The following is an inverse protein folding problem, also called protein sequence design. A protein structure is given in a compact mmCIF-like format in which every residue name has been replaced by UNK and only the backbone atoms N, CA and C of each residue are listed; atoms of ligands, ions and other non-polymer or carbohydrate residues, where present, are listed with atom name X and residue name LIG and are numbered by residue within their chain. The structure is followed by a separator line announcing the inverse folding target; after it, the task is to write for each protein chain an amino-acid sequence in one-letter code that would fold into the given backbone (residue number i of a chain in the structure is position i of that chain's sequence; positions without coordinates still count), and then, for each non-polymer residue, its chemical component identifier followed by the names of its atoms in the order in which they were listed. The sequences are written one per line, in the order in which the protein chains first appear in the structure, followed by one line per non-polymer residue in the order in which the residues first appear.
data_IF_619631112341
#
_entry.id   IF_619631112341
#
_cell.length_a   1.000
_cell.length_b   1.000
_cell.length_c   1.000
_cell.angle_alpha   90.00
_cell.angle_beta   90.00
_cell.angle_gamma   90.00
#
_symmetry.space_group_name_H-M   'P 1'
#
loop_
_entity.id
_entity.type
_entity.pdbx_description
1 polymer ?
#
# COMPACT_ATOMS: atom_id res chain seq x y z
N UNK A 1 9.35 -12.45 -13.08
CA UNK A 1 9.89 -13.05 -11.85
C UNK A 1 11.77 -12.08 -11.73
N UNK A 2 11.50 -12.39 -13.30
CA UNK A 2 12.83 -11.26 -13.52
C UNK A 2 12.95 -10.27 -12.84
N UNK A 3 11.76 -9.64 -13.61
CA UNK A 3 11.05 -8.10 -13.31
C UNK A 3 11.16 -7.42 -12.01
N UNK A 4 10.17 -8.36 -11.16
CA UNK A 4 10.13 -8.45 -9.47
C UNK A 4 11.42 -8.55 -8.77
N UNK A 5 12.46 -9.40 -9.38
CA UNK A 5 13.70 -9.31 -8.84
C UNK A 5 14.39 -8.06 -8.57
N UNK A 6 13.93 -7.37 -9.94
CA UNK A 6 15.03 -6.44 -10.32
C UNK A 6 14.08 -4.77 -9.32
N UNK A 7 12.77 -4.93 -9.47
CA UNK A 7 11.79 -4.05 -8.56
C UNK A 7 12.12 -3.81 -7.24
N UNK A 8 12.52 -5.35 -6.55
CA UNK A 8 12.51 -4.94 -5.40
C UNK A 8 13.78 -5.22 -4.73
N UNK A 9 14.77 -5.39 -5.83
CA UNK A 9 16.08 -5.38 -5.50
C UNK A 9 16.72 -6.95 -4.81
N UNK A 10 15.90 -7.88 -4.95
CA UNK A 10 15.92 -9.34 -4.60
C UNK A 10 16.95 -10.25 -5.50
N UNK A 11 16.89 -11.26 -5.29
CA UNK A 11 18.06 -12.58 -5.71
C UNK A 11 16.90 -13.21 -6.74
N UNK A 12 16.72 -13.91 -7.93
CA UNK A 12 16.41 -14.98 -8.07
C UNK A 12 16.82 -16.34 -8.08
N UNK A 13 16.16 -17.03 -6.91
CA UNK A 13 16.53 -18.03 -5.88
C UNK A 13 16.51 -19.51 -7.26
N UNK A 14 14.97 -19.22 -7.70
CA UNK A 14 14.77 -19.85 -8.38
C UNK A 14 13.67 -20.07 -9.71
N UNK A 15 14.42 -20.94 -11.04
CA UNK A 15 13.46 -20.52 -12.13
C UNK A 15 14.38 -19.76 -13.02
N UNK A 16 14.18 -19.57 -14.07
CA UNK A 16 14.49 -18.71 -15.64
C UNK A 16 14.30 -17.49 -15.13
N UNK A 17 13.31 -16.72 -14.80
CA UNK A 17 12.85 -15.76 -14.69
C UNK A 17 11.69 -15.31 -15.39
N UNK A 18 11.14 -16.38 -16.27
CA UNK A 18 10.01 -15.91 -17.37
C UNK A 18 8.78 -16.35 -16.64
N UNK A 19 8.88 -16.87 -15.78
CA UNK A 19 7.11 -16.99 -15.20
C UNK A 19 6.68 -15.34 -14.58
N UNK A 20 5.40 -15.79 -14.84
CA UNK A 20 4.25 -14.03 -14.71
C UNK A 20 3.25 -15.12 -13.92
N UNK A 21 3.04 -13.66 -12.62
CA UNK A 21 1.79 -13.61 -11.90
C UNK A 21 1.62 -11.91 -12.10
N UNK A 22 -0.15 -12.34 -11.79
CA UNK A 22 -1.06 -11.14 -11.52
C UNK A 22 -1.46 -10.74 -10.52
N UNK A 23 -1.32 -12.02 -9.83
CA UNK A 23 -2.20 -11.45 -8.19
C UNK A 23 -1.00 -11.41 -7.06
N UNK A 24 -1.64 -10.99 -6.30
CA UNK A 24 -0.71 -11.17 -5.00
C UNK A 24 -1.67 -11.75 -3.48
N UNK A 25 -0.86 -12.65 -2.87
CA UNK A 25 -1.29 -13.67 -2.05
C UNK A 25 -0.38 -13.45 -0.86
N UNK A 26 -1.34 -13.26 0.68
CA UNK A 26 0.05 -13.00 1.71
C UNK A 26 -0.35 -13.86 2.96
N UNK A 27 -1.73 -14.59 2.68
CA UNK A 27 -2.61 -15.32 3.48
C UNK A 27 -2.56 -16.46 3.03
N UNK A 28 -2.11 -17.71 3.49
CA UNK A 28 -2.64 -19.04 3.00
C UNK A 28 -3.69 -19.54 3.35
N UNK A 29 -4.47 -18.71 4.20
CA UNK A 29 -6.10 -19.67 4.84
C UNK A 29 -7.16 -18.75 4.11
N UNK A 30 -7.05 -18.05 3.24
CA UNK A 30 -7.71 -17.05 2.20
C UNK A 30 -7.94 -17.87 1.19
N UNK A 31 -9.11 -17.79 0.57
CA UNK A 31 -9.08 -18.17 -1.07
C UNK A 31 -8.45 -17.37 -1.96
N UNK A 32 -7.63 -17.99 -2.73
CA UNK A 32 -6.90 -17.49 -4.01
C UNK A 32 -6.68 -18.24 -5.01
N UNK A 33 -6.86 -17.88 -6.50
CA UNK A 33 -6.26 -18.61 -7.53
C UNK A 33 -4.95 -18.87 -7.56
N UNK A 34 -4.12 -20.12 -7.30
CA UNK A 34 -3.33 -20.44 -7.30
C UNK A 34 -1.99 -20.23 -8.63
N UNK A 35 -3.12 -20.16 -9.56
CA UNK A 35 -2.47 -20.36 -10.82
C UNK A 35 -2.12 -18.78 -10.93
N UNK A 36 -0.94 -18.07 -11.71
CA UNK A 36 -0.66 -16.52 -11.72
C UNK A 36 -0.91 -15.96 -10.73
N UNK A 37 -0.52 -16.41 -8.98
CA UNK A 37 -0.41 -15.66 -8.08
C UNK A 37 0.75 -15.73 -7.55
N UNK A 38 2.14 -14.84 -6.65
CA UNK A 38 2.85 -14.57 -6.54
C UNK A 38 2.40 -14.47 -5.10
N UNK A 39 2.59 -15.89 -4.06
CA UNK A 39 2.60 -15.53 -2.36
C UNK A 39 4.13 -14.92 -2.30
N UNK A 40 3.27 -14.25 -0.71
CA UNK A 40 4.43 -13.07 -0.49
C UNK A 40 4.66 -13.57 1.00
N UNK A 41 5.84 -14.49 1.53
CA UNK A 41 5.94 -15.06 2.99
C UNK A 41 5.97 -13.87 3.69
N UNK A 42 5.15 -13.20 4.36
CA UNK A 42 5.52 -11.92 5.00
C UNK A 42 5.96 -12.73 6.52
N UNK A 43 6.77 -11.83 7.12
CA UNK A 43 7.29 -11.91 8.49
C UNK A 43 6.84 -11.15 9.52
N UNK A 44 6.24 -11.55 10.76
CA UNK A 44 5.44 -10.60 11.64
C UNK A 44 6.32 -10.62 12.80
N UNK A 45 6.10 -10.36 14.40
CA UNK A 45 6.47 -10.99 15.62
C UNK A 45 6.28 -11.92 16.28
N UNK A 46 4.69 -12.44 15.73
CA UNK A 46 4.05 -13.83 15.87
C UNK A 46 3.91 -14.55 15.15
N UNK A 47 4.10 -14.47 13.95
CA UNK A 47 3.67 -15.04 12.91
C UNK A 47 4.68 -14.65 11.61
N UNK A 48 5.31 -16.19 10.97
CA UNK A 48 5.96 -16.12 10.04
C UNK A 48 5.59 -17.39 9.26
N UNK A 49 5.27 -16.49 7.72
CA UNK A 49 4.44 -17.02 6.57
C UNK A 49 5.55 -18.58 5.48
N UNK A 50 6.67 -18.20 5.82
CA UNK A 50 7.49 -19.23 5.16
C UNK A 50 6.83 -20.67 5.50
N UNK A 51 6.48 -20.80 7.03
CA UNK A 51 6.13 -22.17 7.27
C UNK A 51 5.33 -22.53 6.78
N UNK A 52 4.42 -22.04 6.06
CA UNK A 52 3.11 -22.92 5.18
C UNK A 52 3.61 -22.74 3.33
N UNK A 53 4.76 -22.28 2.89
CA UNK A 53 5.24 -22.68 1.59
C UNK A 53 5.35 -23.81 0.92
N UNK A 54 5.62 -25.19 1.72
CA UNK A 54 5.46 -26.54 1.21
C UNK A 54 3.73 -26.78 1.28
N UNK A 55 2.56 -26.66 1.85
CA UNK A 55 1.15 -27.20 1.76
C UNK A 55 0.95 -25.91 0.35
N UNK A 56 1.27 -24.60 0.33
CA UNK A 56 1.11 -23.80 -0.82
C UNK A 56 1.45 -23.99 -2.28
N UNK A 57 2.45 -25.10 -1.96
CA UNK A 57 3.54 -25.65 -3.77
C UNK A 57 2.19 -27.20 -3.30
N UNK A 58 1.95 -27.59 -2.73
CA UNK A 58 0.86 -28.92 -2.58
C UNK A 58 -0.22 -28.50 -3.54
N UNK A 59 -0.95 -27.04 -2.85
CA UNK A 59 -2.19 -26.37 -3.77
C UNK A 59 -1.73 -25.80 -5.02
N UNK A 60 -0.78 -25.60 -5.59
CA UNK A 60 -0.17 -25.83 -7.22
C UNK A 60 0.20 -24.00 -6.98
N UNK A 61 0.25 -23.43 -6.25
CA UNK A 61 1.42 -21.86 -6.02
C UNK A 61 3.00 -22.34 -6.26
N UNK A 62 3.30 -21.81 -7.38
CA UNK A 62 4.86 -21.70 -8.21
C UNK A 62 5.90 -20.32 -8.09
N UNK A 63 5.15 -19.61 -7.94
CA UNK A 63 5.40 -18.19 -7.53
C UNK A 63 5.79 -17.88 -6.11
N UNK A 64 7.18 -17.43 -5.55
CA UNK A 64 7.30 -16.80 -4.26
C UNK A 64 8.33 -15.99 -4.02
N UNK A 65 8.27 -15.10 -3.18
CA UNK A 65 8.62 -13.69 -2.56
C UNK A 65 8.93 -14.14 -1.38
N UNK A 66 10.38 -14.37 -0.91
CA UNK A 66 10.86 -14.68 0.81
C UNK A 66 12.16 -14.60 1.02
N UNK A 67 12.13 -14.08 2.55
CA UNK A 67 13.38 -13.85 3.02
C UNK A 67 14.09 -14.88 3.04
N UNK A 68 13.70 -16.07 3.42
CA UNK A 68 14.30 -17.32 3.65
C UNK A 68 13.79 -18.25 2.28
N UNK A 69 15.03 -18.96 2.09
CA UNK A 69 15.15 -19.80 0.89
C UNK A 69 15.05 -20.85 0.96
N UNK A 70 15.62 -21.14 2.40
CA UNK A 70 15.75 -22.71 2.74
C UNK A 70 14.37 -23.54 3.09
N UNK A 71 14.04 -22.70 3.41
CA UNK A 71 12.35 -23.68 3.40
C UNK A 71 11.53 -23.57 2.50
N UNK A 72 11.95 -23.57 1.03
CA UNK A 72 11.28 -23.94 0.05
C UNK A 72 11.57 -25.13 -0.15
N UNK A 73 10.08 -25.95 -0.77
CA UNK A 73 10.21 -27.39 -1.19
C UNK A 73 11.17 -27.41 -2.60
N UNK A 74 11.79 -28.54 -2.56
CA UNK A 74 12.42 -29.07 -3.73
C UNK A 74 11.79 -28.94 -4.72
N UNK A 75 11.43 -28.58 -6.33
CA UNK A 75 10.96 -28.66 -7.18
C UNK A 75 11.23 -27.81 -8.07
N UNK A 76 11.15 -28.44 -9.65
CA UNK A 76 11.77 -27.85 -11.15
C UNK A 76 10.93 -26.81 -11.07
N UNK A 77 9.50 -26.92 -11.49
CA UNK A 77 8.83 -25.80 -11.67
C UNK A 77 8.42 -24.60 -10.51
N UNK A 78 9.09 -24.30 -9.52
CA UNK A 78 9.38 -23.15 -8.62
C UNK A 78 9.87 -22.00 -8.87
N UNK A 79 9.43 -20.99 -8.83
CA UNK A 79 10.46 -19.70 -9.50
C UNK A 79 10.13 -19.02 -7.65
N UNK A 80 11.48 -18.86 -7.33
CA UNK A 80 11.45 -17.55 -5.87
C UNK A 80 12.29 -16.51 -6.38
N UNK A 81 11.92 -15.47 -5.76
CA UNK A 81 12.99 -14.45 -5.27
C UNK A 81 13.22 -14.30 -4.12
N UNK A 82 14.28 -14.26 -3.38
CA UNK A 82 14.85 -14.07 -2.03
C UNK A 82 14.72 -12.57 -2.13
N UNK A 83 14.97 -11.92 -0.86
CA UNK A 83 14.96 -10.88 -0.66
C UNK A 83 15.42 -10.61 1.46
N UNK A 84 15.62 -9.49 1.67
CA UNK A 84 16.23 -9.25 3.00
C UNK A 84 14.99 -9.10 4.06
N UNK A 85 13.97 -8.55 3.56
CA UNK A 85 12.50 -8.09 4.06
C UNK A 85 11.30 -7.97 2.91
N UNK A 86 10.82 -9.28 3.28
CA UNK A 86 9.20 -9.22 2.24
C UNK A 86 8.63 -7.96 2.87
N UNK A 87 7.87 -7.55 3.70
CA UNK A 87 7.33 -6.60 3.71
C UNK A 87 7.65 -5.05 2.85
N UNK A 88 8.79 -4.69 3.02
CA UNK A 88 9.94 -3.95 2.06
C UNK A 88 9.81 -4.13 1.02
N UNK A 89 9.66 -5.80 0.53
CA UNK A 89 9.93 -5.93 -0.98
C UNK A 89 8.07 -5.56 -1.88
N UNK A 90 7.10 -5.90 -1.07
CA UNK A 90 5.61 -6.08 -1.07
C UNK A 90 5.64 -4.47 -1.48
N UNK A 91 5.78 -3.58 -0.64
CA UNK A 91 6.34 -1.78 -0.45
C UNK A 91 6.75 -1.43 -1.80
N UNK A 92 8.07 -1.96 -1.90
CA UNK A 92 8.90 -1.34 -3.53
C UNK A 92 7.92 -2.03 -4.74
N UNK A 93 7.81 -3.09 -4.40
CA UNK A 93 6.78 -3.76 -5.50
C UNK A 93 5.76 -2.75 -5.98
N UNK A 94 5.03 -2.59 -4.95
CA UNK A 94 3.63 -1.88 -5.21
C UNK A 94 3.98 -0.43 -5.85
N UNK A 95 5.03 0.05 -5.06
CA UNK A 95 5.56 1.25 -5.98
C UNK A 95 5.72 1.19 -6.99
N UNK A 96 6.70 0.30 -7.44
CA UNK A 96 7.01 -0.02 -8.73
C UNK A 96 5.55 -0.15 -10.15
N UNK A 97 4.77 -0.92 -9.40
CA UNK A 97 3.52 -0.93 -10.04
C UNK A 97 2.69 0.07 -9.99
N UNK A 98 2.72 1.19 -8.99
CA UNK A 98 2.16 2.13 -9.49
C UNK A 98 2.96 3.33 -10.25
N UNK A 99 3.92 3.13 -10.29
CA UNK A 99 4.65 3.99 -11.17
C UNK A 99 4.57 3.87 -12.60
N UNK A 100 4.05 2.46 -13.05
CA UNK A 100 3.70 2.32 -14.28
C UNK A 100 2.19 2.47 -14.80
N UNK A 101 1.42 2.59 -13.78
CA UNK A 101 -0.09 3.43 -13.75
C UNK A 101 -0.60 4.49 -14.44
N UNK A 102 -1.24 5.15 -15.19
CA UNK A 102 -1.84 6.36 -15.53
C UNK A 102 -2.88 6.87 -14.48
N UNK A 103 -3.10 8.06 -14.83
CA UNK A 103 -4.41 8.28 -14.17
C UNK A 103 -4.38 9.06 -12.68
N UNK A 104 -5.01 9.87 -12.00
CA UNK A 104 -5.47 10.39 -10.87
C UNK A 104 -5.48 9.27 -9.20
N UNK A 105 -4.54 9.92 -8.62
CA UNK A 105 -5.26 8.92 -7.74
C UNK A 105 -5.67 10.09 -6.23
N UNK A 106 -6.61 9.46 -5.74
CA UNK A 106 -6.90 10.33 -4.40
C UNK A 106 -6.58 9.27 -3.09
N UNK A 107 -5.27 10.37 -2.32
CA UNK A 107 -5.05 9.75 -1.75
C UNK A 107 -5.50 10.06 0.05
N UNK A 108 -6.04 9.38 0.76
CA UNK A 108 -6.61 9.25 2.42
C UNK A 108 -6.11 9.38 2.97
N UNK A 109 -5.82 10.27 4.27
CA UNK A 109 -5.26 9.89 5.18
C UNK A 109 -6.34 11.25 6.60
N UNK A 110 -5.79 10.19 8.17
CA UNK A 110 -6.57 11.12 9.12
C UNK A 110 -6.65 9.81 10.09
N UNK A 111 -6.98 9.91 11.52
CA UNK A 111 -7.39 9.05 12.64
C UNK A 111 -8.59 8.47 12.32
N UNK A 112 -9.86 9.82 11.81
CA UNK A 112 -11.08 8.97 12.02
C UNK A 112 -11.35 9.22 10.25
N UNK A 113 -12.46 8.47 9.68
CA UNK A 113 -13.37 9.10 8.48
C UNK A 113 -12.39 8.71 7.19
N UNK A 114 -11.30 8.19 7.54
CA UNK A 114 -10.92 7.83 5.85
C UNK A 114 -11.54 6.19 5.25
N UNK A 115 -12.35 5.33 5.93
CA UNK A 115 -12.90 4.54 5.15
C UNK A 115 -14.64 5.37 4.83
N UNK A 116 -15.02 6.06 5.59
CA UNK A 116 -16.27 6.43 5.12
C UNK A 116 -16.12 7.58 3.86
N UNK A 117 -14.97 8.64 3.83
CA UNK A 117 -14.88 9.14 2.83
C UNK A 117 -14.41 8.76 1.74
N UNK A 118 -13.70 7.45 2.20
CA UNK A 118 -13.28 6.26 0.65
C UNK A 118 -14.78 5.70 0.38
N UNK A 119 -15.86 5.35 1.00
CA UNK A 119 -17.25 4.57 0.81
C UNK A 119 -17.89 5.66 -0.33
N UNK A 120 -18.14 7.37 0.43
CA UNK A 120 -18.64 7.87 -0.20
C UNK A 120 -18.53 8.55 -1.70
N UNK A 121 -16.97 8.70 -1.96
CA UNK A 121 -16.59 9.11 -3.58
C UNK A 121 -16.85 7.56 -3.90
N UNK A 122 -17.00 6.42 -3.91
CA UNK A 122 -17.03 5.39 -4.40
C UNK A 122 -18.48 5.78 -4.51
N UNK A 123 -19.66 5.86 -4.12
CA UNK A 123 -20.20 5.43 -4.11
C UNK A 123 -21.25 7.01 -4.82
N UNK A 124 -20.51 8.16 -4.59
CA UNK A 124 -20.88 8.99 -6.05
C UNK A 124 -20.54 8.62 -7.46
N UNK A 125 -19.31 8.07 -7.73
CA UNK A 125 -18.38 7.96 -8.55
C UNK A 125 -18.60 6.62 -9.42
N UNK A 126 -18.94 5.33 -9.51
CA UNK A 126 -18.94 4.02 -9.77
C UNK A 126 -19.98 3.73 -10.64
N UNK A 127 -20.52 4.91 -10.82
CA UNK A 127 -21.92 4.96 -12.43
C UNK A 127 -20.79 5.78 -13.70
N UNK A 128 -19.83 6.59 -13.22
CA UNK A 128 -19.81 7.66 -14.13
C UNK A 128 -18.22 7.87 -14.66
N UNK A 129 -16.90 7.00 -13.70
CA UNK A 129 -16.14 6.68 -13.61
C UNK A 129 -15.84 5.27 -13.23
N UNK A 130 -14.82 4.29 -14.20
CA UNK A 130 -14.36 3.39 -14.40
C UNK A 130 -12.84 3.32 -12.73
N UNK A 131 -13.41 3.04 -11.65
CA UNK A 131 -12.64 2.98 -10.83
C UNK A 131 -12.20 1.75 -9.49
N UNK A 132 -10.98 1.77 -9.34
CA UNK A 132 -10.74 1.35 -8.09
C UNK A 132 -10.41 2.13 -6.76
N UNK A 133 -10.59 1.66 -5.19
CA UNK A 133 -10.45 1.80 -4.24
C UNK A 133 -9.88 0.69 -3.29
N UNK A 134 -9.31 1.31 -2.18
CA UNK A 134 -8.96 -0.08 -1.10
C UNK A 134 -10.12 -0.68 -0.99
N UNK A 135 -9.70 -2.21 -0.68
CA UNK A 135 -11.13 -3.44 -0.05
C UNK A 135 -11.58 -2.64 1.49
N UNK A 136 -12.45 -3.01 1.80
CA UNK A 136 -12.61 -2.78 3.13
C UNK A 136 -12.09 -1.53 4.04
N UNK A 137 -10.68 -1.45 5.10
CA UNK A 137 -10.14 -0.72 5.79
C UNK A 137 -8.55 -0.98 5.54
N UNK A 138 -8.58 -1.80 4.38
CA UNK A 138 -6.85 -1.47 3.68
C UNK A 138 -5.73 -0.27 3.83
N UNK A 139 -5.52 -0.14 5.11
CA UNK A 139 -4.92 0.82 5.27
C UNK A 139 -3.44 1.49 6.05
N UNK A 140 -3.25 -0.12 6.33
CA UNK A 140 -1.69 -0.97 6.95
C UNK A 140 -0.38 -0.82 5.91
N UNK A 141 0.43 -1.10 6.92
CA UNK A 141 1.48 -1.24 5.85
C UNK A 141 1.65 -2.28 5.07
N UNK A 142 0.79 -2.88 4.83
CA UNK A 142 0.57 -4.12 4.27
C UNK A 142 -0.75 -4.03 3.20
N UNK A 143 -1.80 -3.55 3.86
CA UNK A 143 -3.14 -3.49 2.73
C UNK A 143 -3.41 -2.38 1.98
N UNK A 144 -1.86 -0.87 2.55
CA UNK A 144 -2.24 -0.08 0.89
C UNK A 144 -1.10 -0.85 0.06
N UNK A 145 -0.20 -1.08 -0.10
CA UNK A 145 0.83 -1.66 -1.14
C UNK A 145 -0.42 -3.23 -1.65
N UNK A 146 -1.36 -3.93 -1.33
CA UNK A 146 -1.94 -4.66 -1.65
C UNK A 146 -3.67 -3.74 -2.55
N UNK A 147 -3.64 -2.68 -1.61
CA UNK A 147 -4.88 -2.40 -2.68
C UNK A 147 -4.17 -1.57 -3.66
N UNK A 148 -3.62 -0.65 -3.63
CA UNK A 148 -2.40 0.26 -4.50
C UNK A 148 -1.86 -1.08 -6.06
N UNK A 149 -2.12 -2.36 -5.53
CA UNK A 149 -2.19 -3.60 -7.09
C UNK A 149 -3.03 -3.66 -7.40
N UNK A 150 -4.57 -3.36 -7.11
CA UNK A 150 -5.77 -3.66 -7.94
C UNK A 150 -5.52 -2.64 -8.77
N UNK A 151 -4.74 -1.49 -8.92
CA UNK A 151 -4.87 0.08 -10.27
C UNK A 151 -3.92 -1.00 -11.29
N UNK A 152 -5.27 -1.42 -12.11
CA UNK A 152 -5.18 -1.09 -13.51
C UNK A 152 -5.40 -0.22 -14.73
N UNK A 153 -4.67 -0.55 -15.82
CA UNK A 153 -4.82 0.53 -16.90
C UNK A 153 -6.18 0.74 -17.12
N UNK A 154 -7.33 0.02 -16.88
CA UNK A 154 -8.95 0.24 -16.94
C UNK A 154 -9.10 0.84 -16.25
N UNK A 155 -8.67 1.73 -15.17
CA UNK A 155 -9.07 2.26 -13.98
C UNK A 155 -8.69 3.90 -14.48
N UNK A 156 -9.52 4.41 -14.80
CA UNK A 156 -9.43 6.25 -14.49
C UNK A 156 -9.22 7.04 -13.10
N UNK A 157 -9.61 6.45 -12.32
CA UNK A 157 -9.34 6.94 -10.53
C UNK A 157 -8.78 5.90 -9.63
N UNK A 158 -7.77 5.87 -8.84
CA UNK A 158 -7.88 5.23 -7.56
C UNK A 158 -7.97 5.87 -6.56
N UNK A 159 -8.99 5.08 -5.45
CA UNK A 159 -9.15 5.75 -4.21
C UNK A 159 -8.84 4.90 -3.15
N UNK A 160 -6.97 5.32 -2.21
CA UNK A 160 -6.68 4.58 -1.87
C UNK A 160 -6.36 5.40 -0.27
N UNK A 161 -6.66 4.82 1.14
CA UNK A 161 -6.79 5.12 1.80
C UNK A 161 -5.59 5.09 2.74
N UNK A 162 -4.81 5.36 3.66
CA UNK A 162 -3.48 5.52 4.54
C UNK A 162 -3.50 5.59 5.90
N UNK A 163 -3.12 4.76 6.75
CA UNK A 163 -3.08 4.62 8.17
C UNK A 163 -1.53 4.81 8.60
N UNK A 164 -1.14 5.16 9.82
CA UNK A 164 -0.33 4.66 10.21
C UNK A 164 -0.08 4.89 11.96
N UNK A 165 0.78 4.19 12.50
CA UNK A 165 0.40 3.71 14.28
C UNK A 165 2.42 3.88 14.91
N UNK A 166 2.97 4.76 13.71
CA UNK A 166 4.28 4.71 14.71
C UNK A 166 4.64 6.05 13.12
N UNK A 167 6.08 7.00 13.95
CA UNK A 167 6.31 7.63 12.78
C UNK A 167 7.49 7.04 11.94
N UNK A 168 7.28 7.67 10.64
CA UNK A 168 8.53 7.19 9.74
C UNK A 168 7.63 6.12 8.78
N UNK A 169 6.48 5.56 8.70
CA UNK A 169 5.39 4.60 8.67
C UNK A 169 4.69 5.31 6.93
N UNK A 170 4.90 6.80 7.70
CA UNK A 170 3.92 7.17 5.95
C UNK A 170 5.19 7.53 4.93
N UNK A 171 6.48 7.91 5.26
CA UNK A 171 7.59 7.27 4.49
C UNK A 171 7.27 6.56 3.14
N UNK A 172 7.17 5.18 3.81
CA UNK A 172 6.76 3.96 3.07
C UNK A 172 5.65 3.93 2.37
N UNK A 173 4.40 4.49 2.82
CA UNK A 173 3.38 4.69 2.31
C UNK A 173 3.32 5.31 0.69
N UNK A 174 4.02 6.64 1.28
CA UNK A 174 3.93 7.96 0.52
C UNK A 174 4.08 7.60 -1.23
N UNK A 175 5.15 6.89 -1.78
CA UNK A 175 5.88 6.16 -2.34
C UNK A 175 4.65 5.17 -3.69
N UNK A 176 4.21 4.64 -2.61
CA UNK A 176 3.29 3.55 -3.04
C UNK A 176 1.70 4.40 -3.43
N UNK A 177 1.41 5.26 -2.60
CA UNK A 177 -0.27 5.95 -3.20
C UNK A 177 0.13 6.89 -4.24
N UNK A 178 1.42 7.63 -4.08
CA UNK A 178 1.74 8.86 -5.08
C UNK A 178 0.36 9.84 -5.06
N UNK A 179 -0.23 10.61 -4.41
CA UNK A 179 -1.40 10.57 -4.73
C UNK A 179 -1.30 11.94 -5.59
N UNK A 180 -2.46 12.15 -6.71
CA UNK A 180 -2.48 13.38 -7.40
C UNK A 180 -3.52 14.21 -6.48
N UNK A 181 -4.68 14.24 -5.63
CA UNK A 181 -5.37 14.49 -4.98
C UNK A 181 -5.21 14.20 -3.36
N UNK A 182 -4.85 14.97 -2.62
CA UNK A 182 -5.02 14.53 -0.84
C UNK A 182 -6.17 14.93 -0.18
N UNK A 183 -6.77 14.12 0.53
CA UNK A 183 -7.90 14.50 1.50
C UNK A 183 -7.49 13.76 3.07
N UNK A 184 -7.32 15.51 3.71
CA UNK A 184 -6.76 14.86 5.22
C UNK A 184 -8.10 15.23 5.92
N UNK A 185 -8.62 13.97 6.29
CA UNK A 185 -9.92 14.49 7.03
C UNK A 185 -9.81 14.93 8.74
N UNK A 186 -9.38 13.92 9.70
CA UNK A 186 -9.30 14.26 11.05
C UNK A 186 -8.03 13.92 11.89
N UNK A 187 -7.90 14.45 12.93
CA UNK A 187 -6.57 13.65 14.19
C UNK A 187 -7.57 13.59 15.28
N UNK A 188 -7.11 12.37 15.68
CA UNK A 188 -7.67 12.20 16.90
C UNK A 188 -6.99 11.20 17.71
N UNK A 189 -7.22 10.67 19.15
CA UNK A 189 -6.59 9.87 19.95
C UNK A 189 -6.19 8.28 19.10
N UNK A 190 -6.44 7.91 18.16
CA UNK A 190 -6.25 6.39 17.53
C UNK A 190 -4.72 6.45 17.23
N UNK A 191 -3.94 5.64 17.77
CA UNK A 191 -2.47 5.56 17.71
C UNK A 191 -1.85 6.52 17.82
N UNK A 192 -2.24 7.20 18.99
CA UNK A 192 -1.84 8.54 19.70
C UNK A 192 -0.21 7.92 20.71
N UNK A 193 -0.77 6.70 21.21
CA UNK A 193 0.14 6.00 22.13
C UNK A 193 1.71 5.86 21.51
N UNK A 194 1.84 5.92 20.32
CA UNK A 194 3.48 5.52 19.72
C UNK A 194 3.47 7.12 19.22
N UNK A 195 3.12 8.11 19.41
CA UNK A 195 3.71 9.88 18.95
C UNK A 195 3.53 10.80 19.94
N UNK A 196 4.58 11.32 20.07
CA UNK A 196 4.89 12.78 21.17
C UNK A 196 2.87 13.37 21.31
N UNK A 197 2.53 13.73 20.36
CA UNK A 197 1.23 14.72 20.28
C UNK A 197 0.56 14.58 19.00
N UNK A 198 -0.32 14.62 19.06
CA UNK A 198 -1.30 15.37 17.98
C UNK A 198 -0.90 15.82 16.75
N UNK A 199 0.34 16.76 16.97
CA UNK A 199 0.68 17.64 15.91
C UNK A 199 2.09 17.34 14.98
N UNK A 200 2.64 16.05 15.83
CA UNK A 200 3.50 15.11 15.41
C UNK A 200 2.70 14.11 14.49
N UNK A 201 1.93 13.26 14.65
CA UNK A 201 1.31 12.54 14.28
C UNK A 201 0.64 13.23 12.85
N UNK A 202 0.19 14.08 13.20
CA UNK A 202 -0.78 15.58 11.86
C UNK A 202 0.34 15.34 11.10
N UNK A 203 1.55 16.26 11.24
CA UNK A 203 3.27 15.93 10.27
C UNK A 203 3.60 14.67 9.45
N UNK A 204 3.40 13.64 10.81
CA UNK A 204 3.62 12.16 9.76
C UNK A 204 2.54 11.95 8.90
N UNK A 205 1.27 12.05 9.08
CA UNK A 205 0.44 11.87 8.07
C UNK A 205 0.66 13.05 6.74
N UNK A 206 0.94 14.39 6.84
CA UNK A 206 1.17 15.00 5.76
C UNK A 206 1.64 15.37 4.89
N UNK A 207 2.74 14.45 5.10
CA UNK A 207 3.74 13.44 4.30
C UNK A 207 3.29 12.57 3.18
N UNK A 208 2.12 12.36 3.49
CA UNK A 208 1.40 11.55 2.09
C UNK A 208 1.43 12.10 0.80
N UNK A 209 1.13 13.82 1.35
CA UNK A 209 0.68 14.79 0.18
C UNK A 209 1.70 15.48 -0.34
N UNK A 210 2.88 15.01 0.05
CA UNK A 210 4.03 15.59 -0.73
C UNK A 210 4.33 15.25 -2.33
N UNK A 211 4.23 15.91 -3.34
CA UNK A 211 4.28 16.28 -4.65
C UNK A 211 2.41 16.35 -5.49
N UNK A 212 1.50 16.19 -4.23
CA UNK A 212 0.31 15.95 -5.10
C UNK A 212 -0.09 17.74 -5.41
N UNK A 213 -0.96 17.54 -6.43
CA UNK A 213 -1.29 18.47 -6.73
C UNK A 213 -2.56 19.30 -6.26
N UNK A 214 -3.33 18.98 -5.15
CA UNK A 214 -4.19 19.89 -4.88
C UNK A 214 -4.42 18.80 -3.01
N UNK A 215 -4.89 19.48 -2.07
CA UNK A 215 -5.50 18.90 -1.02
C UNK A 215 -6.56 19.50 -0.37
N UNK A 216 -7.29 18.56 -0.06
CA UNK A 216 -9.07 18.39 0.59
C UNK A 216 -9.14 18.89 2.26
N UNK A 217 -9.30 19.62 3.15
CA UNK A 217 -8.88 19.57 4.32
C UNK A 217 -10.29 20.30 5.38
N UNK A 218 -10.77 20.33 6.37
CA UNK A 218 -11.01 21.06 7.03
C UNK A 218 -9.79 22.16 7.82
N UNK A 219 -10.22 23.58 7.36
CA UNK A 219 -9.42 24.65 8.41
C UNK A 219 -9.42 24.57 9.56
N UNK A 220 -10.69 24.63 10.12
CA UNK A 220 -11.15 24.86 11.51
C UNK A 220 -10.45 23.69 12.23
N UNK A 221 -9.83 22.21 11.70
CA UNK A 221 -9.01 21.49 12.47
C UNK A 221 -7.94 21.91 12.65
N UNK A 222 -7.64 22.88 13.91
CA UNK A 222 -6.20 22.93 14.14
C UNK A 222 -5.00 22.21 13.83
N UNK A 223 -4.96 20.85 14.59
CA UNK A 223 -4.02 19.84 14.51
C UNK A 223 -3.42 19.75 13.28
N UNK A 224 -4.69 19.79 12.28
CA UNK A 224 -4.12 19.49 11.14
C UNK A 224 -3.51 20.65 9.96
N UNK A 225 -4.85 21.91 10.35
CA UNK A 225 -4.29 23.14 9.48
C UNK A 225 -2.84 23.39 9.98
N UNK A 226 -2.47 23.28 11.42
CA UNK A 226 -0.95 23.77 11.51
C UNK A 226 0.21 22.75 11.09
N UNK A 227 -0.11 21.68 10.75
CA UNK A 227 0.57 20.47 10.38
C UNK A 227 0.67 20.67 8.50
N UNK A 228 -0.58 21.10 8.04
CA UNK A 228 -0.34 21.32 6.39
C UNK A 228 0.40 22.96 6.22
N UNK A 229 0.74 23.95 6.83
CA UNK A 229 1.16 25.00 6.93
C UNK A 229 2.49 24.83 7.66
N UNK A 230 3.17 23.86 8.87
CA UNK A 230 4.54 23.35 8.82
C UNK A 230 5.07 22.63 8.24
N UNK A 231 3.81 21.86 7.19
CA UNK A 231 4.77 21.29 6.32
C UNK A 231 5.30 21.97 4.98
N UNK A 232 5.04 23.20 4.62
CA UNK A 232 4.91 24.09 3.38
C UNK A 232 3.85 23.92 2.57
N UNK A 233 2.86 22.46 2.74
CA UNK A 233 1.82 22.01 1.47
C UNK A 233 0.94 23.14 0.84
N UNK A 234 1.10 23.90 2.01
CA UNK A 234 0.40 25.46 1.50
C UNK A 234 1.00 26.26 0.41
N UNK A 235 2.28 26.06 0.09
CA UNK A 235 3.14 26.75 -0.82
C UNK A 235 3.36 26.18 -2.27
N UNK A 236 2.87 24.58 -1.68
CA UNK A 236 3.28 24.24 -3.09
C UNK A 236 1.81 23.31 -3.51
N UNK A 237 0.84 23.23 -3.03
CA UNK A 237 -0.56 22.49 -3.30
C UNK A 237 -1.58 23.28 -3.63
N UNK A 238 -2.82 23.28 -4.26
CA UNK A 238 -3.71 23.57 -3.88
C UNK A 238 -4.51 23.57 -2.47
N UNK A 239 -5.22 24.42 -1.96
CA UNK A 239 -5.66 24.18 -0.70
C UNK A 239 -7.49 24.21 -1.15
N UNK A 240 -7.91 23.31 -0.96
CA UNK A 240 -9.38 23.07 -1.23
C UNK A 240 -9.95 23.46 0.30
N UNK A 241 -9.59 23.84 1.06
CA UNK A 241 -10.68 23.55 2.40
C UNK A 241 -11.38 24.76 2.74
N UNK A 242 -12.26 24.08 3.90
CA UNK A 242 -13.57 25.18 4.24
C UNK A 242 -12.92 25.25 5.76
N UNK A 243 -14.06 26.16 6.17
CA UNK A 243 -14.27 26.72 7.50
C UNK A 243 -15.67 25.90 7.69
#
# INVERSE_FOLDING_TARGET
MAELATAVGGELLRGDGKARFAHLAIDSRKPFHPEGTLFIALKGERHDAHRYLPELVERGVSCFLVSDGDVLPNGEALHAVRVTDTLDALQRLAAWHRGHQHGPVVGITGSNGKTIVKEWLFQCLRGTTHLVRSPGSWNSQVGVPLSVWELGPEHELGIFEAGISRPGEMERLRPIVAPTIGIFTTIGPAHGENFPDDTAKALEKAKLFTNSRALVYCRDHAAVHAAVLASGLDKQLELLDWS
#
